data_IF_782317992016
#
_entry.id   IF_782317992016
#
_cell.length_a   1.000
_cell.length_b   1.000
_cell.length_c   1.000
_cell.angle_alpha   90.00
_cell.angle_beta   90.00
_cell.angle_gamma   90.00
#
_symmetry.space_group_name_H-M   'P 1'
#
loop_
_entity.id
_entity.type
_entity.pdbx_description
1 polymer ?
#
# COMPACT_ATOMS: atom_id res chain seq x y z
N UNK A 1 -25.89 -29.47 -0.95
CA UNK A 1 -25.64 -28.97 0.48
C UNK A 1 -23.76 -28.41 0.05
N UNK A 2 -23.13 -28.87 -0.24
CA UNK A 2 -21.65 -28.77 -0.36
C UNK A 2 -21.18 -27.41 -0.64
N UNK A 3 -22.12 -26.87 -2.63
CA UNK A 3 -22.00 -25.70 -2.80
C UNK A 3 -22.43 -24.80 -1.95
N UNK A 4 -23.93 -24.39 -0.95
CA UNK A 4 -23.99 -24.00 -0.66
C UNK A 4 -22.50 -22.92 0.15
N UNK A 5 -22.09 -24.05 1.28
CA UNK A 5 -21.06 -24.19 2.35
C UNK A 5 -19.70 -23.33 1.49
N UNK A 6 -19.47 -23.77 0.51
CA UNK A 6 -18.26 -23.10 -0.05
C UNK A 6 -18.80 -21.99 -0.86
N UNK A 7 -19.95 -21.54 -1.16
CA UNK A 7 -20.56 -20.18 -1.37
C UNK A 7 -20.84 -19.35 -0.42
N UNK A 8 -20.93 -19.73 0.95
CA UNK A 8 -20.70 -19.11 2.47
C UNK A 8 -19.42 -18.62 2.50
N UNK A 9 -18.60 -19.54 2.46
CA UNK A 9 -16.74 -19.17 2.52
C UNK A 9 -16.51 -18.43 1.85
N UNK A 10 -16.88 -18.06 0.67
CA UNK A 10 -16.48 -16.96 -0.28
C UNK A 10 -17.30 -16.03 -0.15
N UNK A 11 -18.21 -15.56 0.46
CA UNK A 11 -18.78 -14.86 0.94
C UNK A 11 -18.35 -14.23 2.21
N UNK A 12 -17.90 -14.90 3.25
CA UNK A 12 -16.87 -14.45 3.99
C UNK A 12 -15.51 -14.13 3.81
N UNK A 13 -15.19 -14.28 2.69
CA UNK A 13 -14.30 -14.02 2.04
C UNK A 13 -14.07 -12.65 1.09
N UNK A 14 -15.13 -12.24 1.11
CA UNK A 14 -15.68 -10.70 0.26
C UNK A 14 -15.53 -10.00 1.65
N UNK A 15 -15.47 -10.19 2.40
CA UNK A 15 -14.93 -8.84 3.79
C UNK A 15 -13.42 -8.16 3.37
N UNK A 16 -13.93 -6.80 3.55
CA UNK A 16 -13.00 -5.68 3.84
C UNK A 16 -12.00 -5.94 4.56
N UNK A 17 -10.03 -6.27 4.31
CA UNK A 17 -9.63 -6.69 5.57
C UNK A 17 -8.91 -5.21 5.65
N UNK A 18 -8.70 -5.27 7.23
CA UNK A 18 -7.97 -4.04 7.33
C UNK A 18 -6.46 -4.42 8.29
N UNK A 19 -5.54 -3.94 7.51
CA UNK A 19 -4.36 -4.47 8.31
C UNK A 19 -3.95 -3.43 9.34
N UNK A 20 -3.99 -3.44 10.53
CA UNK A 20 -4.06 -2.74 11.62
C UNK A 20 -2.28 -2.80 11.79
N UNK A 21 -1.15 -1.57 12.21
CA UNK A 21 0.24 -1.83 12.73
C UNK A 21 0.74 -2.24 11.72
N UNK A 22 0.41 -2.52 10.56
CA UNK A 22 0.99 -2.79 9.53
C UNK A 22 2.39 -2.28 9.54
N UNK A 23 2.58 -0.99 8.99
CA UNK A 23 3.78 -0.06 9.11
C UNK A 23 4.08 0.26 11.22
N UNK A 24 5.19 0.75 11.33
CA UNK A 24 5.66 0.93 11.96
C UNK A 24 5.31 2.38 12.45
N UNK A 25 5.03 3.27 13.78
CA UNK A 25 4.71 4.85 13.42
C UNK A 25 6.31 5.61 12.83
N UNK A 26 7.46 4.85 13.21
CA UNK A 26 8.75 5.41 12.79
C UNK A 26 8.45 5.36 11.44
N UNK A 27 8.48 4.37 10.68
CA UNK A 27 8.25 3.80 9.57
C UNK A 27 7.31 5.06 8.30
N UNK A 28 5.90 5.04 9.54
CA UNK A 28 4.88 5.45 8.90
C UNK A 28 5.61 7.41 8.60
N UNK A 29 5.86 7.74 9.85
CA UNK A 29 6.91 8.76 9.87
C UNK A 29 7.76 9.18 8.77
N UNK A 30 8.85 8.01 7.86
CA UNK A 30 9.43 7.97 7.03
C UNK A 30 9.31 8.45 5.84
N UNK A 31 7.83 7.44 5.77
CA UNK A 31 7.42 7.58 4.66
C UNK A 31 6.31 8.60 4.41
N UNK A 32 5.68 9.49 5.03
CA UNK A 32 5.59 10.60 5.18
C UNK A 32 6.15 12.15 4.97
N UNK A 33 7.58 11.79 5.40
CA UNK A 33 8.88 12.79 4.61
C UNK A 33 8.92 12.58 3.52
N UNK A 34 9.28 11.36 2.77
CA UNK A 34 8.97 11.20 1.34
C UNK A 34 8.00 11.19 0.58
N UNK A 35 6.68 11.20 0.79
CA UNK A 35 5.64 11.67 0.48
C UNK A 35 5.66 13.39 0.14
N UNK A 36 5.95 13.85 1.82
CA UNK A 36 6.25 15.61 1.26
C UNK A 36 7.23 15.62 0.21
N UNK A 37 8.53 14.74 0.65
CA UNK A 37 9.54 16.13 -0.16
C UNK A 37 9.79 15.38 -1.94
N UNK A 38 8.59 14.15 -2.14
CA UNK A 38 9.16 14.01 -3.20
C UNK A 38 8.27 13.39 -4.05
N UNK A 39 6.74 13.59 -3.60
CA UNK A 39 5.15 13.39 -4.13
C UNK A 39 4.88 14.55 -5.44
N UNK A 40 4.33 13.84 -6.65
CA UNK A 40 3.67 14.87 -7.21
C UNK A 40 2.50 15.64 -6.46
N UNK A 41 2.31 17.06 -6.38
CA UNK A 41 0.83 18.05 -5.80
C UNK A 41 0.17 17.58 -7.43
N UNK A 42 -1.38 17.86 -6.91
CA UNK A 42 -1.99 18.72 -7.79
C UNK A 42 -2.88 17.39 -9.16
N UNK A 43 -3.31 15.95 -8.49
CA UNK A 43 -4.31 15.38 -9.16
C UNK A 43 -5.57 15.43 -8.07
N UNK A 44 -5.50 15.46 -6.62
CA UNK A 44 -6.67 16.15 -5.81
C UNK A 44 -6.56 16.91 -4.71
N UNK A 45 -6.52 17.60 -4.45
CA UNK A 45 -6.49 18.58 -2.86
C UNK A 45 -6.64 17.25 -1.56
N UNK A 46 -5.26 17.83 -0.98
CA UNK A 46 -5.15 16.78 -0.11
C UNK A 46 -4.53 15.42 -0.17
N UNK A 47 -4.11 14.78 -1.78
CA UNK A 47 -3.19 13.97 -1.91
C UNK A 47 -2.14 14.49 -2.55
N UNK A 48 -1.26 13.28 -2.16
CA UNK A 48 -0.12 13.11 -2.17
C UNK A 48 0.00 11.74 -3.02
N UNK A 49 0.46 11.55 -4.65
CA UNK A 49 1.11 10.35 -4.83
C UNK A 49 2.71 10.56 -4.89
N UNK A 50 3.84 9.28 -4.52
CA UNK A 50 4.76 8.86 -4.71
C UNK A 50 4.57 8.29 -5.28
N UNK A 51 4.60 7.46 -6.79
CA UNK A 51 5.30 6.41 -7.36
C UNK A 51 6.40 5.84 -7.39
N UNK A 52 7.02 4.45 -7.18
CA UNK A 52 8.19 4.19 -7.13
C UNK A 52 9.21 4.69 -8.34
N UNK A 53 8.54 4.48 -9.36
CA UNK A 53 9.16 5.13 -10.70
C UNK A 53 8.98 6.53 -10.68
N UNK A 54 8.43 7.35 -9.93
CA UNK A 54 9.26 8.87 -9.56
C UNK A 54 9.93 8.81 -9.18
N UNK A 55 9.90 8.28 -7.63
CA UNK A 55 10.94 8.46 -6.94
C UNK A 55 12.17 7.57 -7.51
N UNK A 56 12.57 6.82 -8.13
CA UNK A 56 13.70 6.14 -9.34
C UNK A 56 14.12 7.24 -9.95
N UNK A 57 13.01 7.87 -10.88
CA UNK A 57 13.10 8.95 -11.63
C UNK A 57 14.26 10.10 -11.26
N UNK A 58 14.29 10.03 -9.73
CA UNK A 58 15.05 11.44 -8.93
C UNK A 58 16.06 11.35 -8.28
N UNK A 59 16.90 11.96 -8.03
CA UNK A 59 18.42 11.87 -7.67
C UNK A 59 18.62 11.52 -6.40
N UNK A 60 16.91 10.81 -5.89
CA UNK A 60 17.20 10.77 -4.36
C UNK A 60 16.59 8.94 -4.44
N UNK A 61 17.10 8.42 -5.51
CA UNK A 61 16.86 6.74 -5.18
C UNK A 61 16.94 5.84 -3.94
N UNK A 62 17.62 6.37 -3.19
CA UNK A 62 17.60 5.90 -1.76
C UNK A 62 16.48 5.80 -1.03
N UNK A 63 15.86 7.05 -1.11
CA UNK A 63 14.23 6.94 -0.04
C UNK A 63 12.99 5.82 -1.19
N UNK A 64 13.58 4.89 -1.96
CA UNK A 64 13.04 4.11 -2.40
C UNK A 64 13.07 3.30 -1.25
N UNK A 65 14.23 2.27 -0.81
CA UNK A 65 14.60 1.62 0.47
C UNK A 65 13.44 0.94 1.16
N UNK A 66 12.90 2.23 2.30
CA UNK A 66 11.81 2.13 3.01
C UNK A 66 10.83 1.49 2.41
N UNK A 67 10.36 2.23 1.23
CA UNK A 67 8.92 1.58 0.10
C UNK A 67 9.24 0.26 0.25
N UNK A 68 10.26 -0.31 -0.18
CA UNK A 68 10.70 -1.61 -1.07
C UNK A 68 10.10 -2.99 -0.21
N UNK A 69 10.33 -3.18 1.22
CA UNK A 69 10.17 -4.14 2.22
C UNK A 69 8.62 -4.08 2.55
N UNK A 70 8.22 -3.09 2.79
CA UNK A 70 6.83 -2.43 2.91
C UNK A 70 5.85 -3.09 1.74
N UNK A 71 6.27 -2.85 0.46
CA UNK A 71 5.45 -3.52 -1.08
C UNK A 71 5.92 -5.23 -0.88
N UNK A 72 6.63 -5.72 -0.83
CA UNK A 72 7.12 -6.94 -0.71
C UNK A 72 6.06 -7.64 0.58
N UNK A 73 6.58 -6.86 1.65
CA UNK A 73 5.32 -7.54 2.80
C UNK A 73 3.74 -7.62 2.72
N UNK A 74 3.22 -6.21 1.90
CA UNK A 74 2.07 -6.12 1.58
C UNK A 74 1.56 -6.93 0.64
N UNK A 75 2.20 -7.19 -0.54
CA UNK A 75 1.62 -8.31 -1.76
C UNK A 75 1.94 -9.72 -0.72
N UNK A 76 2.84 -10.24 0.25
CA UNK A 76 3.37 -11.31 0.33
C UNK A 76 1.89 -11.54 1.85
N UNK A 77 1.25 -10.62 2.61
CA UNK A 77 0.26 -10.49 2.94
C UNK A 77 -1.12 -11.00 2.74
N UNK A 78 -1.32 -10.17 1.13
CA UNK A 78 -2.25 -9.73 0.62
C UNK A 78 -2.75 -11.14 0.09
N UNK A 79 -1.73 -11.67 -1.03
CA UNK A 79 -2.19 -13.25 -1.55
C UNK A 79 -1.88 -14.21 -0.39
N UNK A 80 -1.48 -14.18 0.87
CA UNK A 80 -1.77 -14.99 1.29
C UNK A 80 -3.06 -14.87 2.25
N UNK A 81 -4.18 -13.82 2.77
CA UNK A 81 -5.57 -13.96 2.72
C UNK A 81 -6.21 -13.98 1.78
N UNK A 82 -5.75 -13.83 0.47
CA UNK A 82 -6.65 -14.00 -0.46
C UNK A 82 -6.72 -15.40 -1.12
N UNK A 83 -5.04 -16.01 -0.84
CA UNK A 83 -4.41 -17.63 -1.33
C UNK A 83 -4.55 -17.88 -2.88
N UNK A 84 -4.12 -16.91 -3.23
CA UNK A 84 -3.72 -16.25 -4.63
C UNK A 84 -2.65 -15.22 -5.05
N UNK A 85 -2.22 -15.52 -6.24
CA UNK A 85 -1.52 -14.64 -6.64
C UNK A 85 -1.62 -13.51 -7.60
N UNK A 86 -1.69 -12.48 -7.07
CA UNK A 86 -2.01 -11.80 -7.87
C UNK A 86 -1.06 -10.71 -8.76
N UNK A 87 0.07 -10.82 -8.83
CA UNK A 87 1.10 -10.27 -9.59
C UNK A 87 1.24 -8.92 -9.17
N UNK A 88 1.02 -8.71 -8.09
CA UNK A 88 0.36 -7.07 -7.34
C UNK A 88 1.12 -5.79 -7.60
N UNK A 89 0.53 -5.02 -8.36
CA UNK A 89 1.63 -3.95 -8.34
C UNK A 89 0.89 -3.02 -6.97
N UNK A 90 1.55 -2.31 -6.40
CA UNK A 90 1.53 -1.62 -5.07
C UNK A 90 1.87 -0.22 -5.44
N UNK A 91 1.20 0.49 -5.35
CA UNK A 91 1.42 1.98 -5.34
C UNK A 91 1.13 2.49 -3.93
N UNK A 92 1.77 3.72 -3.87
CA UNK A 92 1.85 4.44 -1.97
C UNK A 92 1.55 5.73 -2.49
N UNK A 93 0.04 5.96 -1.92
CA UNK A 93 -0.56 7.01 -2.04
C UNK A 93 -1.11 7.75 -0.41
N UNK A 94 -0.02 8.96 -0.14
CA UNK A 94 -0.48 9.23 1.01
C UNK A 94 -2.09 10.60 0.46
N UNK A 95 -2.98 10.79 2.13
CA UNK A 95 -3.93 11.56 2.35
C UNK A 95 -3.16 12.23 3.24
N UNK A 96 -3.07 13.82 2.87
CA UNK A 96 -2.68 14.71 3.66
C UNK A 96 -4.36 15.28 4.22
N UNK A 97 -4.50 15.37 5.36
CA UNK A 97 -5.58 15.91 6.32
C UNK A 97 -4.86 17.35 6.16
N UNK A 98 -5.82 18.41 5.26
CA UNK A 98 -5.51 19.69 5.32
C UNK A 98 -5.81 19.81 6.90
N UNK A 99 -4.83 21.01 7.59
CA UNK A 99 -4.93 21.71 9.14
C UNK A 99 -6.41 22.00 9.30
#
# INVERSE_FOLDING_TARGET
>A
MAAAAAAAADAERRGRHILRRFVSLDLCKELEFIHRSCGAVGYRPGVLSTTLLHLAATDCAHLLLPFLPVRDRLRDTVESLFACDFALFVEFTALIRSP
#
